data_IF_414662954090
#
_entry.id   IF_414662954090
#
_cell.length_a   1.000
_cell.length_b   1.000
_cell.length_c   1.000
_cell.angle_alpha   90.00
_cell.angle_beta   90.00
_cell.angle_gamma   90.00
#
_symmetry.space_group_name_H-M   'P 1'
#
loop_
_entity.id
_entity.type
_entity.pdbx_description
1 polymer ?
#
# COMPACT_ATOMS: atom_id res chain seq x y z
N UNK A 1 4.05 1.89 -19.01
CA UNK A 1 4.83 1.86 -17.83
C UNK A 1 4.78 0.77 -17.03
N UNK A 2 6.00 0.15 -16.88
CA UNK A 2 6.21 -1.14 -15.94
C UNK A 2 6.30 -0.77 -14.66
N UNK A 3 6.18 -1.86 -13.77
CA UNK A 3 6.91 -1.72 -12.21
C UNK A 3 8.18 -1.42 -12.62
N UNK A 4 8.97 -2.01 -13.47
CA UNK A 4 10.22 -1.81 -13.19
C UNK A 4 10.54 -0.31 -13.67
N UNK A 5 9.89 0.61 -14.49
CA UNK A 5 10.42 1.81 -14.99
C UNK A 5 10.50 2.28 -13.31
N UNK A 6 9.34 2.29 -12.43
CA UNK A 6 9.14 3.07 -11.39
C UNK A 6 10.02 2.47 -10.24
N UNK A 7 10.53 1.70 -10.22
CA UNK A 7 11.42 0.18 -9.55
C UNK A 7 10.46 0.31 -7.92
N UNK A 8 9.60 -0.42 -8.36
CA UNK A 8 8.62 -0.20 -6.85
C UNK A 8 7.50 -1.96 -7.42
N UNK A 9 7.55 -2.78 -6.77
CA UNK A 9 6.94 -4.38 -6.82
C UNK A 9 5.44 -3.54 -6.70
N UNK A 10 4.64 -5.08 -7.53
CA UNK A 10 3.26 -5.44 -6.71
C UNK A 10 2.97 -6.12 -5.35
N UNK A 11 2.11 -5.69 -4.95
CA UNK A 11 2.03 -6.30 -3.43
C UNK A 11 0.86 -6.58 -3.33
N UNK A 12 0.84 -8.23 -3.02
CA UNK A 12 -0.43 -8.89 -2.43
C UNK A 12 -0.67 -8.25 -1.14
N UNK A 13 -1.94 -7.95 -0.53
CA UNK A 13 -2.50 -7.36 0.43
C UNK A 13 -2.98 -8.44 1.26
N UNK A 14 -3.11 -8.54 2.46
CA UNK A 14 -3.54 -9.48 3.49
C UNK A 14 -4.20 -9.00 4.77
N UNK A 15 -5.46 -9.56 4.52
CA UNK A 15 -6.09 -9.30 5.81
C UNK A 15 -5.46 -9.76 7.34
N UNK A 16 -5.42 -9.07 8.20
CA UNK A 16 -4.33 -9.59 9.07
C UNK A 16 -5.33 -9.39 10.60
N UNK A 17 -5.58 -10.38 11.82
CA UNK A 17 -5.93 -10.44 12.69
C UNK A 17 -6.00 -8.74 13.35
N UNK A 18 -7.22 -7.83 13.27
CA UNK A 18 -6.60 -6.47 13.81
C UNK A 18 -5.68 -6.45 15.32
N UNK A 19 -4.96 -5.74 15.30
CA UNK A 19 -4.37 -5.39 16.55
C UNK A 19 -3.99 -4.08 17.12
N UNK A 20 -3.99 -3.05 17.86
CA UNK A 20 -4.18 -2.12 18.55
C UNK A 20 -3.04 -1.51 18.47
N UNK A 21 -2.66 -0.08 17.73
CA UNK A 21 -1.92 0.65 17.97
C UNK A 21 -2.34 2.30 18.33
N UNK A 22 -1.02 2.54 18.84
CA UNK A 22 -1.31 3.70 18.97
C UNK A 22 0.06 4.64 18.73
N UNK A 23 -0.08 5.65 17.77
CA UNK A 23 1.05 6.38 17.45
C UNK A 23 0.29 7.90 16.73
N UNK A 24 1.02 9.00 16.62
CA UNK A 24 0.48 9.80 16.31
C UNK A 24 1.85 10.19 14.82
N UNK A 25 1.82 10.72 13.93
CA UNK A 25 2.60 11.11 12.67
C UNK A 25 2.03 12.56 12.15
N UNK A 26 3.29 13.11 11.77
CA UNK A 26 2.92 14.17 10.70
C UNK A 26 3.08 13.64 9.58
N UNK A 27 2.70 13.74 8.58
CA UNK A 27 2.37 13.15 6.83
C UNK A 27 2.46 14.24 6.22
N UNK A 28 3.22 14.57 4.90
CA UNK A 28 3.01 15.76 3.75
C UNK A 28 3.56 14.90 2.32
N UNK A 29 2.33 14.68 1.55
CA UNK A 29 2.52 14.26 0.13
C UNK A 29 2.32 15.46 -0.44
N UNK A 30 1.84 15.16 -1.81
CA UNK A 30 1.73 16.57 -3.07
C UNK A 30 0.70 16.99 -2.86
N UNK A 31 -0.16 16.26 -1.72
CA UNK A 31 -1.48 16.87 -1.92
C UNK A 31 -1.59 18.05 -0.82
N UNK A 32 -0.49 17.79 -0.18
CA UNK A 32 -0.85 18.39 1.45
C UNK A 32 0.27 19.78 0.74
N UNK A 33 0.00 20.86 1.31
CA UNK A 33 0.44 22.26 0.90
C UNK A 33 1.58 22.31 2.66
N UNK A 34 1.02 21.66 3.66
CA UNK A 34 2.41 21.30 4.72
C UNK A 34 1.05 19.75 5.56
N UNK A 35 2.66 19.49 6.46
CA UNK A 35 2.58 18.13 7.52
C UNK A 35 1.11 18.29 8.10
N UNK A 36 0.26 17.38 7.85
CA UNK A 36 -0.87 16.71 8.27
C UNK A 36 -0.76 16.14 9.33
N UNK A 37 -1.29 16.00 10.65
CA UNK A 37 -1.43 14.98 11.49
C UNK A 37 -2.26 13.65 11.58
N UNK A 38 -1.72 12.66 11.54
CA UNK A 38 -2.43 11.45 11.50
C UNK A 38 -2.34 10.51 12.50
N UNK A 39 -3.32 9.95 13.15
CA UNK A 39 -3.42 9.19 14.19
C UNK A 39 -3.71 7.83 14.09
N UNK A 40 -2.47 7.01 13.77
CA UNK A 40 -2.86 5.11 14.13
C UNK A 40 -3.62 4.58 14.88
N UNK A 41 -4.30 3.57 14.61
CA UNK A 41 -4.95 3.48 15.50
C UNK A 41 -5.11 1.56 15.61
N UNK A 42 -5.19 0.79 14.45
CA UNK A 42 -5.13 -0.31 14.19
C UNK A 42 -4.07 -0.48 13.21
N UNK A 43 -3.31 -2.14 13.31
CA UNK A 43 -2.91 -2.61 12.26
C UNK A 43 -3.79 -4.01 11.35
N UNK A 44 -4.59 -3.38 10.03
CA UNK A 44 -5.11 -3.60 9.28
C UNK A 44 -4.76 -5.10 8.37
N UNK A 45 -3.86 -4.73 8.18
CA UNK A 45 -3.14 -5.60 6.94
C UNK A 45 -1.49 -5.16 6.35
N UNK A 46 -1.35 -6.34 6.02
CA UNK A 46 0.01 -7.15 5.87
C UNK A 46 0.03 -7.14 4.22
N UNK A 47 1.54 -7.01 3.70
CA UNK A 47 1.61 -6.63 2.36
C UNK A 47 2.74 -7.44 2.11
N UNK A 48 3.14 -8.50 0.89
CA UNK A 48 4.47 -8.54 0.40
C UNK A 48 4.43 -8.43 -1.39
N UNK A 49 5.38 -8.33 -1.49
CA UNK A 49 6.00 -8.04 -3.11
C UNK A 49 5.65 -9.64 -3.21
N UNK A 50 5.21 -9.85 -4.65
CA UNK A 50 4.63 -10.40 -5.52
C UNK A 50 4.58 -10.41 -7.55
N UNK A 51 4.81 -11.37 -7.31
CA UNK A 51 5.46 -11.53 -9.23
C UNK A 51 3.70 -12.20 -9.54
N UNK A 52 3.79 -11.20 -10.42
CA UNK A 52 2.03 -11.52 -11.39
C UNK A 52 2.72 -11.69 -12.89
N UNK A 53 2.33 -12.73 -13.45
CA UNK A 53 2.24 -13.59 -14.34
C UNK A 53 3.63 -13.58 -14.84
N UNK A 54 4.25 -14.31 -13.41
CA UNK A 54 5.69 -14.61 -13.54
C UNK A 54 6.89 -13.56 -13.82
N UNK A 55 6.72 -12.30 -13.80
CA UNK A 55 7.62 -10.64 -13.49
C UNK A 55 8.29 -10.94 -12.43
N UNK A 56 9.26 -10.42 -12.39
CA UNK A 56 10.64 -10.59 -11.74
C UNK A 56 10.29 -9.82 -10.36
N UNK A 57 10.36 -9.78 -9.18
CA UNK A 57 9.87 -9.22 -8.03
C UNK A 57 11.55 -8.43 -7.70
N UNK A 58 11.39 -6.79 -7.86
CA UNK A 58 12.37 -6.47 -7.72
C UNK A 58 12.90 -5.93 -6.61
N UNK A 59 12.36 -6.03 -5.09
CA UNK A 59 12.84 -6.19 -4.02
C UNK A 59 11.91 -7.25 -3.30
N UNK A 60 12.94 -8.38 -2.46
CA UNK A 60 11.83 -9.46 -2.09
C UNK A 60 11.45 -8.88 -0.75
N UNK A 61 12.26 -8.26 -0.18
CA UNK A 61 12.66 -7.95 1.29
C UNK A 61 11.20 -6.09 0.98
N UNK A 62 10.98 -6.26 0.38
CA UNK A 62 10.12 -4.94 0.59
C UNK A 62 8.50 -5.33 0.65
N UNK A 63 8.48 -5.44 2.08
CA UNK A 63 7.06 -5.45 2.87
C UNK A 63 6.45 -4.22 3.38
N UNK A 64 4.80 -3.79 3.03
CA UNK A 64 4.12 -2.70 3.81
C UNK A 64 3.73 -3.65 4.77
N UNK A 65 3.28 -2.80 5.87
CA UNK A 65 2.30 -3.00 6.90
C UNK A 65 1.56 -1.71 7.03
N UNK A 66 0.16 -1.90 6.59
CA UNK A 66 -1.16 -0.91 6.73
C UNK A 66 -1.61 -0.99 8.27
N UNK A 67 -1.44 0.45 8.28
CA UNK A 67 -2.40 1.31 9.60
C UNK A 67 -3.32 2.12 9.52
N UNK A 68 -4.47 1.46 10.24
CA UNK A 68 -5.97 2.20 9.87
C UNK A 68 -5.03 3.68 10.51
N UNK A 69 -5.48 4.89 10.00
CA UNK A 69 -5.08 6.20 10.81
C UNK A 69 -6.86 6.83 10.66
N UNK A 70 -6.68 7.59 11.54
CA UNK A 70 -7.93 8.82 12.20
C UNK A 70 -7.57 10.37 11.31
N UNK A 71 -7.88 10.87 10.54
CA UNK A 71 -7.25 12.11 10.29
C UNK A 71 -9.01 12.99 9.46
N UNK A 72 -8.65 14.35 10.27
CA UNK A 72 -9.78 15.02 10.08
C UNK A 72 -9.92 15.29 8.58
N UNK A 73 -11.14 15.59 8.15
CA UNK A 73 -12.17 15.59 6.68
C UNK A 73 -11.08 16.21 5.58
N UNK A 74 -10.54 15.60 4.59
CA UNK A 74 -9.51 16.43 3.56
C UNK A 74 -10.30 16.74 2.31
N UNK A 75 -9.93 17.71 1.65
CA UNK A 75 -10.65 17.67 0.15
C UNK A 75 -10.81 16.89 -0.24
N UNK A 76 -12.38 16.43 -1.52
CA UNK A 76 -11.96 15.61 -2.01
C UNK A 76 -10.89 15.56 -3.89
N UNK A 77 -10.24 15.06 -4.44
CA UNK A 77 -9.20 15.31 -5.63
C UNK A 77 -9.76 14.25 -6.47
N UNK A 78 -9.71 14.80 -7.67
CA UNK A 78 -9.63 13.90 -8.80
C UNK A 78 -8.09 13.74 -9.56
N UNK A 79 -8.00 12.60 -9.76
CA UNK A 79 -7.03 12.31 -9.96
C UNK A 79 -6.79 11.36 -11.44
N UNK A 80 -5.70 11.36 -12.22
CA UNK A 80 -5.79 10.79 -13.39
C UNK A 80 -4.00 9.60 -13.38
N UNK A 81 -4.55 8.36 -12.44
CA UNK A 81 -3.65 7.52 -12.98
C UNK A 81 -3.14 6.19 -13.71
N UNK A 82 -2.19 5.85 -14.19
CA UNK A 82 -1.83 5.09 -14.82
C UNK A 82 -1.07 3.75 -14.41
N UNK A 83 -1.38 2.70 -15.00
CA UNK A 83 -0.59 1.80 -14.69
C UNK A 83 -0.89 0.57 -16.05
N UNK A 84 -0.46 -0.90 -15.96
CA UNK A 84 -0.60 -1.82 -16.58
C UNK A 84 -1.81 -2.08 -17.23
N UNK A 85 -3.05 -2.20 -15.85
CA UNK A 85 -4.35 -2.37 -15.72
C UNK A 85 -4.84 -0.80 -17.19
N UNK A 86 -4.11 -0.16 -17.26
CA UNK A 86 -5.13 1.11 -18.15
C UNK A 86 -4.76 2.32 -17.28
N UNK A 87 -5.42 3.38 -18.07
CA UNK A 87 -5.71 4.64 -17.38
C UNK A 87 -7.33 4.89 -16.87
N UNK A 88 -6.88 5.32 -15.59
CA UNK A 88 -8.16 5.66 -14.15
C UNK A 88 -8.61 6.76 -14.24
N UNK A 89 -9.27 7.66 -13.84
CA UNK A 89 -9.93 8.68 -13.78
C UNK A 89 -10.66 8.17 -12.63
N UNK A 90 -9.80 8.74 -11.02
CA UNK A 90 -10.44 8.26 -9.50
C UNK A 90 -10.63 9.20 -9.02
N UNK A 91 -11.34 9.45 -8.35
CA UNK A 91 -11.92 10.23 -7.09
C UNK A 91 -11.42 9.90 -5.32
N UNK A 92 -10.86 10.85 -5.08
CA UNK A 92 -10.27 10.24 -3.60
C UNK A 92 -11.22 10.90 -2.64
N UNK A 93 -10.90 10.01 -1.70
CA UNK A 93 -11.79 10.76 -0.38
C UNK A 93 -11.07 11.04 0.51
N UNK A 94 -11.54 10.70 1.79
CA UNK A 94 -10.43 11.18 3.32
C UNK A 94 -9.38 10.00 2.94
N UNK A 95 -8.58 10.29 3.75
CA UNK A 95 -6.92 9.46 4.07
C UNK A 95 -7.58 8.54 5.05
N UNK A 96 -7.01 7.73 4.83
CA UNK A 96 -7.54 6.16 5.35
C UNK A 96 -6.87 5.37 5.93
N UNK A 97 -5.66 5.70 6.09
CA UNK A 97 -4.13 5.13 6.63
C UNK A 97 -3.01 5.20 5.67
N UNK A 98 -1.72 4.47 6.74
CA UNK A 98 -0.58 4.75 6.30
C UNK A 98 0.04 3.34 6.20
N UNK A 99 0.46 2.90 4.73
CA UNK A 99 1.54 1.97 4.26
C UNK A 99 2.90 2.36 5.17
N UNK A 100 3.65 1.44 5.71
CA UNK A 100 5.04 1.56 6.36
C UNK A 100 5.79 0.60 6.38
N UNK A 101 7.00 0.65 5.49
CA UNK A 101 8.19 0.18 5.20
C UNK A 101 8.27 -0.66 6.33
N UNK A 102 8.43 -2.19 6.34
CA UNK A 102 8.37 -3.11 7.11
C UNK A 102 9.23 -4.64 6.92
N UNK A 103 10.08 -4.75 7.94
CA UNK A 103 10.54 -6.09 8.06
C UNK A 103 9.82 -7.21 8.49
N UNK A 104 9.67 -8.11 7.39
CA UNK A 104 9.21 -9.45 7.90
C UNK A 104 10.51 -10.24 8.48
N UNK A 105 10.38 -10.58 9.97
CA UNK A 105 11.23 -10.94 10.80
C UNK A 105 11.78 -12.53 9.89
N UNK A 106 12.43 -13.02 9.48
CA UNK A 106 12.75 -14.20 9.28
C UNK A 106 14.30 -14.08 9.11
N UNK A 107 15.04 -15.11 8.80
CA UNK A 107 16.35 -15.89 8.64
C UNK A 107 16.93 -15.05 6.95
N UNK A 108 17.44 -14.46 7.05
CA UNK A 108 18.02 -13.47 5.89
C UNK A 108 17.45 -12.56 5.69
N UNK A 109 16.44 -11.97 5.68
CA UNK A 109 15.58 -10.90 5.72
C UNK A 109 16.67 -9.28 5.91
N UNK A 110 15.76 -8.73 5.37
CA UNK A 110 16.25 -7.17 5.79
C UNK A 110 15.44 -6.07 5.91
N UNK A 111 15.30 -5.07 6.69
CA UNK A 111 14.37 -4.03 6.60
C UNK A 111 15.13 -3.24 5.05
N UNK A 112 13.42 -3.19 4.13
CA UNK A 112 13.62 -2.56 3.16
C UNK A 112 14.26 -1.16 3.10
N UNK A 113 15.11 -0.85 1.57
CA UNK A 113 15.86 0.06 1.77
C UNK A 113 15.40 1.14 0.81
N UNK A 114 14.23 1.15 0.02
CA UNK A 114 14.14 1.74 -1.13
C UNK A 114 12.59 1.87 -1.13
N UNK A 115 11.89 1.30 0.17
CA UNK A 115 10.41 1.88 -0.12
C UNK A 115 9.89 3.08 0.68
N UNK A 116 8.81 3.75 0.09
CA UNK A 116 8.33 4.98 0.81
C UNK A 116 7.07 4.41 1.84
N UNK A 117 7.09 5.22 2.36
CA UNK A 117 5.70 5.33 3.10
C UNK A 117 4.60 6.38 2.99
N UNK A 118 3.40 5.61 2.49
CA UNK A 118 2.55 6.01 1.53
C UNK A 118 1.12 5.88 2.63
N UNK A 119 0.73 7.68 2.35
CA UNK A 119 -1.12 7.33 2.87
C UNK A 119 -1.63 7.12 1.61
N UNK A 120 -2.64 6.40 2.47
CA UNK A 120 -3.86 5.68 1.31
C UNK A 120 -5.29 6.61 1.80
N UNK A 121 -5.24 6.73 0.69
CA UNK A 121 -6.65 7.66 0.31
C UNK A 121 -7.82 5.79 0.09
N UNK A 122 -9.23 6.58 0.55
CA UNK A 122 -10.15 5.61 0.00
C UNK A 122 -10.72 6.29 -1.28
N UNK A 123 -11.29 5.49 -2.23
CA UNK A 123 -12.01 5.92 -3.47
C UNK A 123 -12.98 6.05 -3.30
N UNK A 124 -13.88 7.34 -3.68
CA UNK A 124 -15.40 7.64 -4.14
C UNK A 124 -15.88 7.22 -5.83
N UNK A 125 -16.84 6.43 -6.07
CA UNK A 125 -17.39 6.77 -7.37
C UNK A 125 -16.80 6.46 -8.30
N UNK A 126 -16.19 4.92 -8.08
CA UNK A 126 -15.10 3.98 -8.74
C UNK A 126 -16.00 3.34 -9.57
N UNK A 127 -15.46 3.40 -11.31
CA UNK A 127 -16.17 2.22 -12.16
C UNK A 127 -15.27 1.36 -12.47
N UNK A 128 -16.28 0.49 -12.25
CA UNK A 128 -15.68 -1.14 -12.48
C UNK A 128 -14.81 -1.45 -13.65
N UNK A 129 -13.91 -1.76 -13.33
CA UNK A 129 -12.97 -2.28 -14.45
C UNK A 129 -13.09 -3.77 -14.59
N UNK A 130 -12.66 -3.77 -15.96
CA UNK A 130 -13.14 -5.28 -16.87
C UNK A 130 -12.43 -6.35 -16.07
N UNK A 131 -13.07 -7.21 -15.69
CA UNK A 131 -12.31 -8.50 -14.79
C UNK A 131 -11.22 -8.79 -15.32
N UNK A 132 -10.24 -8.67 -15.18
CA UNK A 132 -8.79 -9.33 -15.61
C UNK A 132 -8.54 -10.71 -14.84
N UNK A 133 -7.70 -11.69 -15.31
CA UNK A 133 -6.98 -12.88 -14.73
C UNK A 133 -5.78 -12.43 -14.12
N UNK A 134 -5.05 -12.96 -13.34
CA UNK A 134 -4.01 -12.99 -13.28
C UNK A 134 -2.87 -14.03 -12.25
N UNK A 135 -2.24 -14.59 -12.79
CA UNK A 135 -1.80 -15.32 -11.56
C UNK A 135 -0.49 -14.63 -10.82
N UNK A 136 -0.68 -14.92 -9.97
CA UNK A 136 0.28 -14.32 -8.58
C UNK A 136 0.81 -15.45 -7.99
N UNK A 137 2.28 -14.89 -7.55
CA UNK A 137 3.03 -15.75 -6.62
C UNK A 137 3.80 -14.97 -5.42
N UNK A 138 3.40 -14.87 -4.61
CA UNK A 138 4.32 -14.89 -3.45
C UNK A 138 4.73 -15.47 -2.29
N UNK A 139 5.26 -15.62 -1.27
CA UNK A 139 5.57 -16.19 -0.33
C UNK A 139 4.86 -16.59 0.70
N UNK A 140 3.26 -16.57 0.37
CA UNK A 140 2.61 -17.70 1.00
C UNK A 140 1.62 -18.43 -0.03
N UNK A 141 1.44 -17.89 -0.86
CA UNK A 141 0.43 -18.42 -2.44
C UNK A 141 0.84 -18.27 -3.29
N UNK A 142 0.79 -19.07 -4.43
CA UNK A 142 0.52 -19.07 -5.95
C UNK A 142 -1.10 -19.46 -6.23
N UNK A 143 -1.43 -18.55 -7.36
CA UNK A 143 -2.31 -19.06 -8.24
C UNK A 143 -3.03 -17.79 -8.66
N UNK A 144 -4.46 -18.16 -9.61
CA UNK A 144 -5.04 -17.13 -9.81
C UNK A 144 -5.99 -16.19 -8.96
N UNK A 145 -6.17 -14.90 -9.96
CA UNK A 145 -6.88 -14.33 -8.68
C UNK A 145 -7.60 -13.56 -9.55
N UNK A 146 -9.03 -13.49 -9.66
CA UNK A 146 -9.74 -12.23 -10.44
C UNK A 146 -9.40 -10.58 -9.84
N UNK A 147 -9.32 -9.62 -11.05
CA UNK A 147 -8.54 -8.48 -10.24
C UNK A 147 -10.18 -7.58 -10.54
N UNK A 148 -10.30 -6.37 -9.36
CA UNK A 148 -11.93 -6.21 -9.57
C UNK A 148 -11.93 -4.68 -9.28
N UNK A 149 -13.04 -3.83 -8.77
CA UNK A 149 -12.55 -2.67 -9.06
C UNK A 149 -11.55 -2.01 -7.83
N UNK A 150 -11.05 -0.83 -8.08
CA UNK A 150 -9.74 -0.33 -7.74
C UNK A 150 -10.62 0.36 -6.35
N UNK A 151 -9.83 0.50 -5.43
CA UNK A 151 -10.41 1.06 -3.55
C UNK A 151 -9.84 1.88 -3.26
N UNK A 152 -8.66 2.42 -3.88
CA UNK A 152 -7.52 2.97 -2.55
C UNK A 152 -6.41 3.25 -4.00
N UNK A 153 -6.39 5.23 -3.38
CA UNK A 153 -4.95 5.19 -4.16
C UNK A 153 -3.67 5.26 -2.76
N UNK A 154 -2.69 5.02 -2.78
CA UNK A 154 -1.96 5.37 -2.33
C UNK A 154 -0.58 6.27 -2.92
N UNK A 155 -0.16 7.04 -1.89
CA UNK A 155 0.96 7.99 -2.59
C UNK A 155 1.83 8.30 -1.65
N UNK A 156 3.28 8.56 -1.87
CA UNK A 156 4.17 8.49 -1.28
C UNK A 156 4.29 9.78 -0.49
N UNK A 157 4.84 9.59 0.61
CA UNK A 157 4.53 10.93 2.00
C UNK A 157 5.91 10.86 2.77
N UNK A 158 6.69 12.34 2.65
CA UNK A 158 7.05 12.46 4.13
C UNK A 158 6.71 11.98 5.16
N UNK A 159 7.15 11.21 6.32
CA UNK A 159 6.44 11.00 7.28
C UNK A 159 7.97 11.70 8.42
N UNK A 160 6.64 12.32 9.77
CA UNK A 160 7.65 12.88 10.71
C UNK A 160 7.14 11.66 11.96
N UNK A 161 7.80 10.83 12.76
CA UNK A 161 7.14 10.37 13.86
C UNK A 161 8.53 10.68 15.43
N UNK A 162 8.31 11.41 16.47
CA UNK A 162 8.95 11.87 17.32
C UNK A 162 10.14 12.75 16.16
N UNK A 163 10.97 12.28 17.00
CA UNK A 163 12.25 13.37 15.84
C UNK A 163 13.02 13.01 14.62
N UNK A 164 12.22 11.72 14.36
CA UNK A 164 12.60 10.87 13.31
C UNK A 164 11.71 11.45 11.53
N UNK A 165 12.94 12.23 10.99
CA UNK A 165 11.78 12.08 9.42
C UNK A 165 12.83 11.30 8.59
N UNK A 166 11.42 10.67 7.92
CA UNK A 166 11.78 9.77 6.43
C UNK A 166 11.26 10.29 5.31
N UNK A 167 11.93 10.94 4.41
CA UNK A 167 11.68 11.67 3.23
C UNK A 167 11.11 10.98 2.30
N UNK A 168 10.45 11.22 0.86
CA UNK A 168 10.19 10.51 0.10
C UNK A 168 11.39 10.55 -0.69
N UNK A 169 11.70 8.83 -1.40
CA UNK A 169 12.61 8.79 -2.27
C UNK A 169 11.95 8.58 -3.67
N UNK A 170 10.53 8.84 -3.66
CA UNK A 170 10.58 8.22 -5.20
C UNK A 170 9.09 9.31 -5.20
N UNK A 171 8.84 10.14 -5.97
CA UNK A 171 7.93 11.28 -5.86
C UNK A 171 6.64 10.40 -7.01
N UNK A 172 7.07 9.62 -7.62
CA UNK A 172 6.67 8.94 -8.93
C UNK A 172 6.04 7.88 -8.51
N UNK A 173 6.04 7.09 -7.50
CA UNK A 173 6.10 5.86 -7.42
C UNK A 173 4.60 5.12 -6.53
N UNK A 174 3.90 5.33 -6.96
CA UNK A 174 2.11 5.47 -6.33
C UNK A 174 1.91 3.98 -6.52
N UNK A 175 0.79 3.54 -5.36
CA UNK A 175 0.08 2.54 -5.65
C UNK A 175 -1.42 2.72 -5.97
N UNK A 176 -1.95 2.20 -6.93
CA UNK A 176 -3.50 1.79 -7.09
C UNK A 176 -4.31 0.63 -6.63
N UNK A 177 -5.08 0.40 -5.48
CA UNK A 177 -4.65 -0.59 -4.85
C UNK A 177 -6.36 -1.50 -5.58
N UNK A 178 -6.44 -2.74 -5.84
CA UNK A 178 -7.55 -3.45 -6.37
C UNK A 178 -8.02 -4.20 -5.59
N UNK A 179 -9.17 -4.22 -5.96
CA UNK A 179 -9.84 -5.47 -4.63
C UNK A 179 -9.73 -6.89 -5.71
N UNK A 180 -9.03 -7.98 -4.90
CA UNK A 180 -8.97 -9.13 -5.78
C UNK A 180 -9.84 -10.53 -5.64
N UNK A 181 -10.28 -11.56 -5.81
CA UNK A 181 -10.63 -12.69 -5.43
C UNK A 181 -9.96 -13.02 -4.33
N UNK A 182 -10.77 -12.98 -3.06
CA UNK A 182 -9.83 -13.58 -1.28
C UNK A 182 -9.04 -14.61 -2.14
N UNK A 183 -8.26 -15.04 -1.25
CA UNK A 183 -7.69 -16.45 -1.08
C UNK A 183 -6.95 -17.02 0.20
N UNK A 184 -7.58 -17.82 1.02
CA UNK A 184 -6.95 -17.93 2.25
C UNK A 184 -5.30 -18.01 2.37
N UNK A 185 -5.01 -18.08 3.31
CA UNK A 185 -3.45 -17.78 3.71
C UNK A 185 -3.35 -18.23 4.69
N UNK A 186 -3.37 -18.52 5.90
CA UNK A 186 -3.36 -18.28 7.34
C UNK A 186 -2.03 -18.90 8.23
N UNK A 187 -1.39 -17.96 7.88
CA UNK A 187 0.79 -17.95 7.79
C UNK A 187 0.49 -16.79 9.31
N UNK A 188 1.65 -17.01 9.84
CA UNK A 188 1.91 -16.12 11.30
C UNK A 188 2.89 -15.17 10.52
N UNK A 189 3.31 -14.03 11.30
CA UNK A 189 3.83 -12.98 10.36
C UNK A 189 4.95 -12.07 11.51
N UNK A 190 5.97 -12.54 11.42
CA UNK A 190 6.59 -11.43 12.84
C UNK A 190 7.50 -10.20 12.13
N UNK A 191 6.69 -8.89 12.44
CA UNK A 191 6.94 -7.91 11.57
C UNK A 191 7.87 -6.78 12.71
N UNK A 192 8.51 -5.77 11.90
CA UNK A 192 9.42 -5.06 12.60
C UNK A 192 9.22 -3.72 11.80
N UNK A 193 9.08 -2.34 12.37
CA UNK A 193 9.06 -1.77 11.89
C UNK A 193 8.55 -0.48 13.15
N UNK A 194 8.43 0.93 12.81
CA UNK A 194 8.67 1.81 14.01
C UNK A 194 7.35 1.67 15.13
N UNK A 195 6.38 1.22 14.39
CA UNK A 195 4.90 1.16 15.59
C UNK A 195 4.76 -0.41 15.50
N UNK A 196 5.81 -1.34 15.36
CA UNK A 196 5.68 -2.89 15.44
C UNK A 196 6.71 -3.75 15.92
N UNK A 197 7.58 -3.30 17.00
CA UNK A 197 8.86 -3.77 17.28
C UNK A 197 9.04 -5.27 17.48
N UNK A 198 8.65 -6.07 16.45
CA UNK A 198 8.79 -7.45 16.31
C UNK A 198 7.53 -8.30 16.59
N UNK A 199 6.39 -7.68 16.44
CA UNK A 199 5.16 -8.14 16.79
C UNK A 199 4.80 -9.21 15.77
N UNK A 200 4.10 -10.30 15.97
CA UNK A 200 3.54 -11.53 15.92
C UNK A 200 1.63 -11.14 15.06
N UNK A 201 1.87 -11.49 13.78
CA UNK A 201 0.05 -11.11 13.57
C UNK A 201 -0.27 -12.38 12.45
N UNK A 202 -1.71 -12.49 13.22
CA UNK A 202 -1.93 -13.50 11.89
C UNK A 202 -2.64 -13.40 10.45
N UNK A 203 -1.96 -13.43 9.66
CA UNK A 203 -2.43 -13.36 8.12
C UNK A 203 -3.78 -14.09 8.19
N UNK A 204 -4.91 -13.84 7.77
CA UNK A 204 -6.11 -14.54 7.66
C UNK A 204 -5.95 -14.85 5.99
N UNK A 205 -5.96 -13.95 5.09
CA UNK A 205 -6.29 -13.95 3.41
C UNK A 205 -6.19 -13.25 2.81
N UNK A 206 -5.32 -13.06 1.25
CA UNK A 206 -5.31 -12.34 0.33
C UNK A 206 -6.51 -11.34 0.06
N UNK A 207 -6.73 -10.12 -0.11
CA UNK A 207 -8.25 -9.35 -0.32
C UNK A 207 -7.83 -8.11 -1.88
N UNK A 208 -6.56 -8.04 -1.86
CA UNK A 208 -5.89 -6.73 -2.54
C UNK A 208 -4.85 -7.00 -3.03
N UNK A 209 -4.93 -6.37 -4.67
CA UNK A 209 -3.51 -5.97 -5.08
C UNK A 209 -3.54 -4.83 -4.89
N UNK A 210 -1.98 -3.96 -4.67
CA UNK A 210 -1.43 -3.01 -4.99
C UNK A 210 -0.76 -2.65 -6.09
N UNK A 211 -1.00 -2.33 -7.05
CA UNK A 211 -0.23 -1.98 -8.87
C UNK A 211 0.89 -0.84 -8.57
N UNK A 212 1.84 -1.03 -9.36
CA UNK A 212 2.59 -0.11 -9.48
C UNK A 212 1.79 1.29 -10.38
N UNK A 213 1.85 2.62 -9.71
CA UNK A 213 1.03 3.45 -11.01
C UNK A 213 1.90 4.82 -11.12
N UNK A 214 1.75 5.29 -12.36
CA UNK A 214 1.74 6.82 -11.86
C UNK A 214 0.72 7.66 -12.01
N UNK A 215 0.92 8.42 -11.18
CA UNK A 215 -0.56 9.85 -11.53
C UNK A 215 0.09 10.97 -12.54
N UNK A 216 -0.77 11.03 -13.24
CA UNK A 216 -0.42 12.08 -14.34
C UNK A 216 -0.60 13.56 -14.48
N UNK A 217 -1.79 13.80 -13.54
CA UNK A 217 -2.56 15.03 -12.83
C UNK A 217 -3.53 14.50 -11.70
N UNK A 218 -3.60 15.91 -11.62
CA UNK A 218 -4.58 15.97 -10.26
C UNK A 218 -5.17 17.07 -9.67
N UNK A 219 -6.56 17.08 -9.32
CA UNK A 219 -6.75 18.62 -9.01
C UNK A 219 -7.71 18.64 -7.95
N UNK A 220 -7.97 19.38 -7.00
CA UNK A 220 -8.98 20.09 -6.28
C UNK A 220 -10.42 19.34 -6.95
N UNK A 221 -11.63 18.46 -5.90
CA UNK A 221 -12.53 18.97 -6.22
C UNK A 221 -13.47 19.82 -5.20
#
# INVERSE_FOLDING_TARGET
MTAMELKLDYFMIYDVENRQVQGDVLLQGQFDPRAQRMRLALLDFFANPVSKNGERIYDKNAHLTWYRGLQAGEPMRQVVVENQFGKFDIRTGTGYGLLVPSQKVEAGSAFPKTLDHYKVYRLVDVEQVPTVRLKLRDQFATGEVALRFPMYFAVPVMKKYGDKKYPIQNERAHLLIFGITPRNAQRQVTVRNQFARGVTVRVVRSVMLAAPSLKLKWKPV
#
